data_IF_156936557000
#
_entry.id   IF_156936557000
#
_cell.length_a   1.000
_cell.length_b   1.000
_cell.length_c   1.000
_cell.angle_alpha   90.00
_cell.angle_beta   90.00
_cell.angle_gamma   90.00
#
_symmetry.space_group_name_H-M   'P 1'
#
loop_
_entity.id
_entity.type
_entity.pdbx_description
1 polymer ?
#
# COMPACT_ATOMS: atom_id res chain seq x y z
N UNK A 1 0.96 -9.11 -8.07
CA UNK A 1 0.12 -9.81 -7.66
C UNK A 1 -0.40 -9.23 -6.12
N UNK A 2 -1.41 -9.08 -5.44
CA UNK A 2 -1.48 -8.96 -4.20
C UNK A 2 -2.16 -9.94 -3.38
N UNK A 3 -1.72 -10.56 -2.74
CA UNK A 3 -1.77 -12.14 -2.29
C UNK A 3 -3.29 -11.70 -1.06
N UNK A 4 -4.09 -11.61 -1.06
CA UNK A 4 -5.83 -11.25 -0.09
C UNK A 4 -5.28 -12.11 0.84
N UNK A 5 -5.19 -13.46 0.73
CA UNK A 5 -5.22 -14.31 1.66
C UNK A 5 -4.13 -14.22 3.16
N UNK A 6 -2.79 -14.28 2.25
CA UNK A 6 -1.52 -13.55 2.83
C UNK A 6 -1.86 -12.06 4.08
N UNK A 7 -2.70 -11.63 3.73
CA UNK A 7 -3.13 -10.28 4.06
C UNK A 7 -4.13 -10.41 5.55
N UNK A 8 -4.95 -11.31 5.14
CA UNK A 8 -5.93 -11.90 5.96
C UNK A 8 -4.94 -12.53 7.45
N UNK A 9 -4.20 -13.82 6.55
CA UNK A 9 -4.07 -13.93 7.86
C UNK A 9 -3.04 -13.16 8.55
N UNK A 10 -2.13 -12.32 8.67
CA UNK A 10 -1.49 -11.21 9.32
C UNK A 10 -2.42 -10.01 9.38
N UNK A 11 -3.99 -10.51 9.93
CA UNK A 11 -4.56 -9.93 10.48
C UNK A 11 -4.62 -10.71 11.98
N UNK A 12 -4.49 -11.58 11.49
CA UNK A 12 -4.51 -13.11 12.91
C UNK A 12 -3.61 -12.39 14.04
N UNK A 13 -3.72 -13.40 15.26
CA UNK A 13 -2.62 -13.27 15.87
C UNK A 13 -1.09 -13.50 15.75
N UNK A 14 -0.43 -12.56 16.49
CA UNK A 14 1.06 -12.80 15.92
C UNK A 14 1.76 -14.16 16.72
N UNK A 15 1.96 -14.96 16.18
CA UNK A 15 2.42 -16.51 16.46
C UNK A 15 3.85 -16.28 16.56
N UNK A 16 4.93 -15.85 15.53
CA UNK A 16 6.34 -15.93 15.54
C UNK A 16 6.48 -14.46 15.54
N UNK A 17 8.00 -14.55 16.45
CA UNK A 17 8.52 -13.33 16.91
C UNK A 17 10.01 -13.19 16.14
N UNK A 18 10.11 -12.87 14.74
CA UNK A 18 11.60 -12.53 14.10
C UNK A 18 11.25 -11.74 13.08
N UNK A 19 12.58 -11.15 12.73
CA UNK A 19 12.81 -9.88 11.85
C UNK A 19 12.31 -10.21 10.64
N UNK A 20 11.94 -11.50 10.29
CA UNK A 20 11.68 -12.15 9.02
C UNK A 20 9.89 -11.94 9.41
N UNK A 21 9.20 -12.42 9.93
CA UNK A 21 8.12 -12.33 10.44
C UNK A 21 7.82 -10.55 10.76
N UNK A 22 8.46 -10.02 11.24
CA UNK A 22 7.80 -8.48 11.04
C UNK A 22 7.72 -8.28 9.67
N UNK A 23 9.38 -8.41 9.08
CA UNK A 23 9.29 -7.74 7.75
C UNK A 23 7.90 -8.21 6.79
N UNK A 24 8.21 -9.52 6.71
CA UNK A 24 6.63 -10.10 5.63
C UNK A 24 5.08 -9.65 6.34
N UNK A 25 4.75 -9.43 8.01
CA UNK A 25 4.15 -8.58 8.07
C UNK A 25 4.09 -7.50 7.78
N UNK A 26 4.80 -6.43 7.40
CA UNK A 26 4.88 -4.83 7.41
C UNK A 26 4.75 -5.08 6.18
N UNK A 27 5.26 -5.57 5.00
CA UNK A 27 5.05 -6.47 3.40
C UNK A 27 3.14 -5.98 3.36
N UNK A 28 2.93 -7.19 4.11
CA UNK A 28 1.77 -7.10 3.66
C UNK A 28 0.89 -5.99 4.42
N UNK A 29 0.92 -5.31 4.79
CA UNK A 29 0.39 -4.03 5.20
C UNK A 29 0.62 -2.99 4.45
N UNK A 30 1.53 -2.93 3.54
CA UNK A 30 1.67 -2.20 2.38
C UNK A 30 1.20 -2.97 1.39
N UNK A 31 1.15 -4.05 0.84
CA UNK A 31 0.20 -4.82 0.25
C UNK A 31 -1.18 -4.54 0.48
N UNK A 32 -1.61 -4.28 1.38
CA UNK A 32 -3.15 -3.71 1.55
C UNK A 32 -3.24 -2.28 1.49
N UNK A 33 -2.57 -1.68 1.41
CA UNK A 33 -2.47 -0.27 1.15
C UNK A 33 -2.67 0.28 -0.73
N UNK A 34 -1.79 -1.21 -1.50
CA UNK A 34 -1.58 -1.24 -2.55
C UNK A 34 -3.29 -2.11 -3.15
N UNK A 35 -3.42 -2.98 -2.53
CA UNK A 35 -4.90 -3.26 -2.76
C UNK A 35 -6.00 -1.78 -2.87
N UNK A 36 -6.03 -1.15 -1.92
CA UNK A 36 -7.01 0.03 -1.86
C UNK A 36 -6.85 0.60 -3.02
N UNK A 37 -5.54 0.84 -3.13
CA UNK A 37 -5.10 1.62 -4.51
C UNK A 37 -5.64 1.30 -5.58
N UNK A 38 -5.59 0.14 -5.98
CA UNK A 38 -6.02 -0.73 -7.23
C UNK A 38 -7.88 -0.17 -7.16
N UNK A 39 -8.45 -0.49 -5.90
CA UNK A 39 -9.64 -0.13 -5.72
C UNK A 39 -10.29 1.20 -6.07
N UNK A 40 -9.19 2.33 -5.53
CA UNK A 40 -9.69 3.90 -5.91
C UNK A 40 -9.53 3.57 -7.12
N UNK A 41 -8.23 3.57 -7.95
CA UNK A 41 -8.07 3.73 -9.41
C UNK A 41 -9.11 2.92 -10.01
N UNK A 42 -9.72 2.17 -9.56
CA UNK A 42 -11.05 1.31 -11.24
C UNK A 42 -12.10 2.25 -10.34
N UNK A 43 -12.53 2.65 -9.04
CA UNK A 43 -13.53 3.53 -9.04
C UNK A 43 -13.34 4.95 -9.79
N UNK A 44 -12.08 5.09 -9.67
CA UNK A 44 -12.04 6.05 -10.81
C UNK A 44 -11.90 6.14 -12.59
N UNK A 45 -12.35 4.85 -13.02
CA UNK A 45 -12.37 4.60 -14.21
C UNK A 45 -11.17 4.17 -15.19
N UNK A 46 -9.88 3.91 -14.33
CA UNK A 46 -8.56 3.44 -14.77
C UNK A 46 -8.78 1.82 -14.66
N UNK A 47 -8.23 1.52 -15.90
CA UNK A 47 -8.33 0.12 -16.74
C UNK A 47 -7.75 -0.73 -15.63
N UNK A 48 -7.97 -1.89 -15.11
CA UNK A 48 -7.74 -2.50 -14.56
C UNK A 48 -5.56 -2.99 -14.86
N UNK A 49 -5.36 -3.38 -15.74
CA UNK A 49 -4.21 -3.34 -16.61
C UNK A 49 -3.70 -2.25 -16.70
N UNK A 50 -3.99 -0.62 -15.99
CA UNK A 50 -3.38 0.28 -16.13
C UNK A 50 -3.17 0.54 -14.65
N UNK A 51 -4.15 -0.07 -13.85
CA UNK A 51 -3.80 -0.06 -12.42
C UNK A 51 -2.76 -0.34 -12.00
N UNK A 52 -2.49 -1.91 -12.49
CA UNK A 52 -1.49 -2.98 -12.12
C UNK A 52 0.14 -1.96 -12.36
N UNK A 53 -0.15 -1.61 -13.74
CA UNK A 53 1.19 -0.69 -13.85
C UNK A 53 1.13 0.31 -13.04
N UNK A 54 0.48 1.41 -12.85
CA UNK A 54 0.85 2.14 -11.57
C UNK A 54 1.15 2.24 -10.67
N UNK A 55 0.47 0.91 -9.69
CA UNK A 55 0.83 0.43 -8.19
C UNK A 55 2.46 -0.14 -8.55
N UNK A 56 2.95 -0.99 -9.61
CA UNK A 56 3.76 -1.01 -9.91
C UNK A 56 5.41 0.22 -9.78
N UNK A 57 4.39 0.86 -10.79
CA UNK A 57 5.71 2.21 -10.59
C UNK A 57 5.87 3.12 -9.91
N UNK A 58 4.65 3.12 -8.97
CA UNK A 58 4.09 4.04 -8.16
C UNK A 58 5.07 4.04 -7.12
N UNK A 59 6.01 5.35 -6.60
CA UNK A 59 7.13 5.53 -5.36
C UNK A 59 6.07 6.46 -4.76
N UNK A 60 5.33 6.09 -4.14
CA UNK A 60 4.27 6.89 -2.63
C UNK A 60 4.90 6.34 -1.92
N UNK A 61 5.28 7.66 -0.73
CA UNK A 61 5.60 7.43 0.47
C UNK A 61 4.22 6.56 1.53
N UNK A 62 4.38 5.99 2.61
CA UNK A 62 3.01 5.57 2.89
C UNK A 62 1.97 6.58 3.46
N UNK A 63 2.72 7.74 3.79
CA UNK A 63 1.60 8.96 4.24
C UNK A 63 0.86 9.52 3.24
N UNK A 64 1.58 10.12 2.38
CA UNK A 64 0.87 10.29 0.90
C UNK A 64 0.17 9.38 0.55
N UNK A 65 0.52 8.19 -0.15
CA UNK A 65 -0.35 7.00 -0.48
C UNK A 65 -2.03 7.01 0.33
N UNK A 66 -1.62 6.87 1.67
CA UNK A 66 -2.89 7.03 2.38
C UNK A 66 -3.54 8.30 2.24
N UNK A 67 -3.13 9.35 1.77
CA UNK A 67 -4.34 10.33 1.73
C UNK A 67 -4.73 10.38 0.62
N UNK A 68 -3.70 10.16 -0.48
CA UNK A 68 -4.40 9.51 -1.68
C UNK A 68 -5.35 8.66 -2.02
N UNK A 69 -5.44 7.49 -1.30
CA UNK A 69 -6.33 6.72 -1.05
C UNK A 69 -7.67 7.06 -0.74
N UNK A 70 -7.74 7.77 0.19
CA UNK A 70 -9.18 8.60 0.83
C UNK A 70 -9.40 9.13 -0.20
N UNK A 71 -9.07 10.08 -1.09
CA UNK A 71 -9.49 10.58 -1.90
C UNK A 71 -10.05 10.00 -2.84
N UNK A 72 -9.29 9.00 -3.95
CA UNK A 72 -9.51 8.00 -4.34
C UNK A 72 -11.17 6.97 -4.37
N UNK A 73 -11.14 6.47 -2.77
CA UNK A 73 -11.68 5.91 -2.53
C UNK A 73 -13.28 6.00 -2.20
N UNK A 74 -13.01 7.32 -1.85
CA UNK A 74 -14.14 8.30 -1.43
C UNK A 74 -14.90 9.60 -2.49
N UNK A 75 -14.29 9.66 -3.12
CA UNK A 75 -14.21 10.34 -4.52
C UNK A 75 -14.17 11.72 -3.63
N UNK A 76 -13.63 12.48 -2.88
CA UNK A 76 -13.33 12.92 -2.24
C UNK A 76 -14.15 13.45 -1.03
N UNK A 77 -15.51 13.27 -0.96
CA UNK A 77 -16.09 13.00 0.17
C UNK A 77 -15.94 12.90 1.34
N UNK A 78 -15.03 12.38 1.73
CA UNK A 78 -14.17 11.83 3.18
C UNK A 78 -12.55 11.79 2.99
N UNK A 79 -12.00 12.84 3.50
CA UNK A 79 -10.37 12.99 3.62
C UNK A 79 -9.56 12.07 4.83
N UNK A 80 -8.42 11.63 4.96
CA UNK A 80 -7.85 11.25 5.64
C UNK A 80 -7.33 11.92 7.03
N UNK A 81 -7.47 12.96 6.78
CA UNK A 81 -7.86 14.24 7.98
C UNK A 81 -9.35 13.93 8.97
N UNK A 82 -9.99 13.97 8.21
CA UNK A 82 -11.61 13.73 9.03
C UNK A 82 -11.62 12.20 9.20
N UNK A 83 -11.04 11.25 8.48
CA UNK A 83 -10.90 9.51 9.24
C UNK A 83 -9.92 10.02 10.45
N UNK A 84 -8.67 10.57 10.74
CA UNK A 84 -7.90 11.00 12.14
C UNK A 84 -8.73 11.57 13.21
N UNK A 85 -9.24 12.37 12.60
CA UNK A 85 -9.90 13.18 13.58
C UNK A 85 -11.48 12.31 14.35
N UNK A 86 -11.80 11.84 13.56
CA UNK A 86 -13.32 10.96 14.02
C UNK A 86 -13.06 9.74 14.37
N UNK A 87 -12.33 8.71 13.71
CA UNK A 87 -11.39 7.67 14.27
C UNK A 87 -10.19 7.50 15.38
N UNK A 88 -10.53 7.76 16.23
CA UNK A 88 -9.08 7.81 17.48
C UNK A 88 -8.44 6.58 17.08
N UNK A 89 -8.46 5.21 17.38
CA UNK A 89 -8.11 4.23 16.86
C UNK A 89 -7.57 3.87 15.64
N UNK A 90 -8.09 4.31 14.81
CA UNK A 90 -7.51 4.86 13.30
C UNK A 90 -6.60 5.59 13.51
N UNK A 91 -6.60 6.61 14.24
CA UNK A 91 -5.35 7.73 14.10
C UNK A 91 -4.60 7.25 14.86
N UNK A 92 -4.51 6.61 16.02
CA UNK A 92 -3.26 5.93 16.92
C UNK A 92 -2.69 4.85 16.21
N UNK A 93 -3.38 4.07 15.16
CA UNK A 93 -2.70 2.31 14.62
C UNK A 93 -2.06 2.90 13.17
N UNK A 94 -2.93 4.41 12.87
CA UNK A 94 -2.09 5.27 11.72
C UNK A 94 -0.34 5.82 11.77
N UNK A 95 -0.55 6.22 12.69
CA UNK A 95 0.52 7.03 13.81
C UNK A 95 1.94 5.99 13.87
N UNK A 96 1.21 4.97 15.07
CA UNK A 96 2.32 3.78 15.10
C UNK A 96 2.96 3.10 13.46
N UNK A 97 2.00 2.98 12.80
CA UNK A 97 2.28 2.20 11.40
C UNK A 97 3.73 2.92 10.98
N UNK A 98 3.29 5.08 10.78
CA UNK A 98 4.02 5.64 10.15
C UNK A 98 4.91 6.42 10.89
N UNK A 99 5.23 6.15 12.09
CA UNK A 99 6.35 6.29 13.03
C UNK A 99 6.93 5.64 13.93
N UNK A 100 6.34 4.56 14.17
CA UNK A 100 7.32 3.29 14.69
C UNK A 100 7.81 2.11 14.28
N UNK A 101 6.45 1.55 12.89
CA UNK A 101 7.17 0.15 12.56
C UNK A 101 7.32 0.61 11.02
N UNK A 102 7.22 1.61 10.08
CA UNK A 102 7.80 2.03 9.09
C UNK A 102 9.44 2.43 9.18
N UNK A 103 9.60 3.34 9.71
CA UNK A 103 11.07 3.46 10.35
C UNK A 103 11.97 2.38 10.24
N UNK A 104 12.01 1.39 11.53
CA UNK A 104 12.17 -0.01 11.56
C UNK A 104 12.05 -0.66 10.08
N UNK A 105 11.34 -1.07 9.77
CA UNK A 105 10.97 -1.62 8.45
C UNK A 105 12.11 -0.75 7.60
N UNK A 106 12.45 0.44 7.61
CA UNK A 106 13.46 0.63 6.44
C UNK A 106 15.02 0.81 6.72
N UNK A 107 14.73 0.80 8.28
CA UNK A 107 16.47 0.68 8.79
C UNK A 107 16.80 -1.06 8.53
N UNK A 108 15.92 -1.83 8.65
CA UNK A 108 15.99 -3.35 8.24
C UNK A 108 16.46 -3.90 6.94
N UNK A 109 15.69 -3.28 5.50
CA UNK A 109 15.59 -3.35 4.50
C UNK A 109 16.51 -2.49 3.40
N UNK A 110 17.06 -1.30 4.36
CA UNK A 110 18.38 -0.97 3.67
C UNK A 110 19.68 -1.19 4.34
N UNK A 111 19.74 -1.90 5.52
CA UNK A 111 20.92 -2.46 6.00
C UNK A 111 21.56 -1.37 7.03
N UNK A 112 21.05 -0.48 7.48
CA UNK A 112 20.91 0.75 8.69
C UNK A 112 21.36 -0.09 9.73
N UNK A 113 20.20 -1.30 10.11
CA UNK A 113 20.45 -2.12 11.32
C UNK A 113 20.28 -4.01 10.61
N UNK A 114 21.29 -4.62 10.88
CA UNK A 114 20.87 -6.42 10.53
C UNK A 114 19.51 -6.87 11.34
N UNK A 115 19.20 -6.79 12.37
CA UNK A 115 18.55 -7.40 13.16
C UNK A 115 17.52 -6.67 14.67
N UNK A 116 16.95 -6.89 14.69
CA UNK A 116 16.26 -6.59 16.65
C UNK A 116 16.47 -7.57 17.37
N UNK A 117 17.58 -7.67 18.18
CA UNK A 117 17.51 -8.38 19.30
C UNK A 117 16.41 -8.38 20.34
N UNK A 118 16.02 -6.89 20.65
CA UNK A 118 15.11 -7.21 21.69
C UNK A 118 13.49 -7.98 21.20
N UNK A 119 13.26 -8.71 21.88
CA UNK A 119 11.72 -9.46 21.33
C UNK A 119 10.44 -8.79 21.78
N UNK A 120 10.49 -8.15 22.71
CA UNK A 120 9.14 -7.45 23.04
C UNK A 120 9.11 -6.16 22.14
N UNK A 121 10.54 -5.56 21.44
CA UNK A 121 10.18 -4.70 20.74
C UNK A 121 9.79 -5.44 19.04
N UNK A 122 9.90 -6.27 18.86
CA UNK A 122 9.36 -7.03 17.49
C UNK A 122 7.99 -7.24 18.08
N UNK A 123 7.62 -7.75 18.79
CA UNK A 123 6.42 -8.09 19.19
C UNK A 123 5.66 -6.55 19.27
N UNK A 124 6.29 -5.81 19.50
CA UNK A 124 5.11 -4.77 19.96
C UNK A 124 5.45 -4.00 17.71
N UNK A 125 6.52 -4.29 17.04
CA UNK A 125 6.52 -3.96 15.87
C UNK A 125 5.33 -4.76 14.91
N UNK A 126 5.11 -5.81 15.57
CA UNK A 126 4.48 -7.27 14.14
C UNK A 126 2.85 -6.84 15.10
N UNK A 127 2.64 -6.42 16.39
CA UNK A 127 1.14 -5.91 16.93
C UNK A 127 0.57 -4.57 16.24
N UNK A 128 1.28 -3.47 16.05
CA UNK A 128 1.13 -2.12 15.92
C UNK A 128 0.54 -2.55 13.83
N UNK A 129 1.54 -3.34 13.33
CA UNK A 129 1.38 -3.76 11.99
C UNK A 129 -0.25 -4.56 11.95
N UNK A 130 -0.02 -5.23 12.76
CA UNK A 130 -1.55 -6.01 12.82
C UNK A 130 -2.86 -5.07 13.26
N UNK A 131 -2.42 -4.01 14.05
CA UNK A 131 -3.57 -3.00 14.69
C UNK A 131 -4.11 -2.29 13.62
N UNK A 132 -3.26 -1.70 12.83
CA UNK A 132 -3.22 -0.90 11.54
C UNK A 132 -4.40 -1.47 10.68
N UNK A 133 -4.20 -2.74 10.19
CA UNK A 133 -4.82 -3.39 9.18
C UNK A 133 -6.39 -3.43 9.53
N UNK A 134 -6.43 -3.71 10.85
CA UNK A 134 -7.95 -3.88 11.85
C UNK A 134 -8.78 -3.10 11.72
N UNK A 135 -8.06 -1.72 12.21
CA UNK A 135 -8.58 -0.29 12.38
C UNK A 135 -8.59 0.13 11.26
N UNK A 136 -8.05 0.19 10.02
CA UNK A 136 -8.16 0.56 8.77
C UNK A 136 -9.53 -0.50 8.29
N UNK A 137 -9.84 -1.54 8.34
CA UNK A 137 -11.15 -2.56 7.90
C UNK A 137 -12.17 -2.35 8.62
N UNK A 138 -11.95 -1.91 9.58
CA UNK A 138 -12.90 -1.24 10.67
C UNK A 138 -13.36 0.02 10.68
N UNK A 139 -13.09 0.83 9.71
CA UNK A 139 -13.25 2.32 9.48
C UNK A 139 -13.82 2.35 8.07
N UNK A 140 -12.89 1.24 7.08
CA UNK A 140 -14.07 1.03 5.78
C UNK A 140 -15.28 0.92 5.66
N UNK A 141 -15.69 -0.20 6.84
CA UNK A 141 -16.58 -0.83 6.75
C UNK A 141 -17.83 0.06 7.24
N UNK A 142 -17.13 1.06 8.45
CA UNK A 142 -18.47 2.10 9.12
C UNK A 142 -18.63 3.27 8.31
N UNK A 143 -17.78 4.10 6.89
CA UNK A 143 -17.74 5.22 6.64
C UNK A 143 -18.28 4.31 5.09
N UNK A 144 -17.72 3.32 4.62
CA UNK A 144 -18.29 2.66 3.15
C UNK A 144 -19.29 1.55 2.99
N UNK A 145 -19.30 0.86 4.32
CA UNK A 145 -20.12 -0.29 3.59
C UNK A 145 -19.31 -1.05 3.22
N UNK A 146 -17.94 -1.43 2.89
CA UNK A 146 -17.23 -1.86 2.31
C UNK A 146 -15.43 -2.31 3.04
N UNK A 147 -14.82 -3.49 2.24
CA UNK A 147 -14.12 -3.67 2.41
C UNK A 147 -12.99 -3.66 1.44
N UNK A 148 -11.25 -3.53 1.58
CA UNK A 148 -10.29 -3.96 1.26
C UNK A 148 -9.87 -5.63 0.50
N UNK A 149 -11.28 -6.28 0.55
CA UNK A 149 -11.17 -7.30 0.34
C UNK A 149 -11.66 -7.82 -0.56
N UNK A 150 -13.34 -6.67 -0.24
CA UNK A 150 -13.89 -7.15 -1.98
C UNK A 150 -13.76 -6.70 -3.16
N UNK A 151 -13.96 -7.25 -4.10
CA UNK A 151 -13.74 -7.12 -5.67
C UNK A 151 -14.03 -5.40 -5.74
N UNK A 152 -13.24 -4.73 -6.88
CA UNK A 152 -13.71 -3.29 -6.87
C UNK A 152 -14.86 -3.13 -7.55
N UNK A 153 -15.31 -4.35 -7.97
CA UNK A 153 -17.11 -4.28 -8.81
C UNK A 153 -17.55 -3.84 -7.71
N UNK A 154 -18.05 -4.66 -6.25
CA UNK A 154 -18.55 -4.39 -5.18
C UNK A 154 -18.12 -3.09 -4.43
N UNK A 155 -17.31 -2.29 -4.97
CA UNK A 155 -17.31 -0.71 -4.26
C UNK A 155 -17.77 -0.09 -5.76
N UNK A 156 -18.25 -0.74 -6.90
CA UNK A 156 -19.02 0.38 -7.65
C UNK A 156 -18.45 0.86 -8.82
N UNK A 157 -17.52 -0.16 -8.88
CA UNK A 157 -16.31 -0.14 -9.85
C UNK A 157 -16.46 -0.49 -11.57
N UNK A 158 -16.95 0.34 -11.49
CA UNK A 158 -17.11 0.04 -13.88
C UNK A 158 -15.89 -0.54 -14.50
N UNK A 159 -15.88 -1.47 -15.48
CA UNK A 159 -15.27 -1.25 -16.72
C UNK A 159 -14.99 -0.14 -17.58
N UNK A 160 -13.45 0.25 -17.21
CA UNK A 160 -13.17 1.33 -17.98
C UNK A 160 -13.30 1.46 -19.47
N UNK A 161 -14.00 2.73 -19.63
CA UNK A 161 -14.60 2.71 -21.05
C UNK A 161 -13.56 3.36 -22.38
N UNK A 162 -12.49 3.66 -21.71
CA UNK A 162 -11.39 4.05 -22.64
C UNK A 162 -9.96 3.78 -22.41
N UNK A 163 -9.18 3.88 -23.03
CA UNK A 163 -7.81 3.45 -22.86
C UNK A 163 -6.82 5.09 -22.54
N UNK A 164 -6.62 5.24 -21.18
CA UNK A 164 -5.77 6.76 -21.16
C UNK A 164 -4.50 5.63 -20.86
N UNK A 165 -3.94 6.60 -21.23
CA UNK A 165 -1.92 6.50 -21.26
C UNK A 165 -2.04 6.78 -19.91
N UNK A 166 -0.54 6.33 -19.18
CA UNK A 166 -0.21 5.91 -18.07
C UNK A 166 0.06 7.96 -17.20
N UNK A 167 1.12 8.66 -18.10
CA UNK A 167 1.42 9.82 -17.99
C UNK A 167 -0.61 10.27 -17.51
N UNK A 168 -1.23 10.80 -18.72
CA UNK A 168 -2.14 11.38 -18.52
C UNK A 168 -3.56 10.40 -17.11
N UNK A 169 -3.41 9.35 -16.89
CA UNK A 169 -4.19 9.29 -15.63
C UNK A 169 -3.59 9.69 -14.12
N UNK A 170 -2.02 9.44 -14.61
CA UNK A 170 -1.02 9.84 -13.51
C UNK A 170 -1.25 11.67 -12.91
N UNK A 171 -1.94 12.31 -14.56
CA UNK A 171 -1.84 14.12 -14.25
C UNK A 171 -2.97 14.27 -13.42
N UNK A 172 -4.16 13.49 -14.08
CA UNK A 172 -5.79 13.37 -14.06
C UNK A 172 -6.16 13.27 -12.42
N UNK A 173 -5.35 12.09 -11.63
CA UNK A 173 -5.70 11.63 -10.76
C UNK A 173 -4.74 12.34 -9.96
N UNK A 174 -3.72 13.08 -10.21
CA UNK A 174 -2.86 13.33 -9.35
C UNK A 174 -2.28 13.06 -8.54
N UNK A 175 -1.58 11.80 -9.00
CA UNK A 175 -0.63 10.50 -8.13
C UNK A 175 0.78 10.97 -7.81
N UNK A 176 0.91 11.94 -7.89
CA UNK A 176 2.42 12.67 -7.99
C UNK A 176 3.23 11.63 -9.10
N UNK A 177 4.62 11.47 -8.85
CA UNK A 177 6.07 11.18 -9.84
C UNK A 177 5.59 9.67 -10.02
N UNK A 178 5.33 9.70 -10.63
CA UNK A 178 5.71 8.01 -10.78
C UNK A 178 7.20 7.85 -11.55
N UNK A 179 7.79 7.10 -11.57
CA UNK A 179 9.31 6.62 -12.41
C UNK A 179 8.94 7.05 -13.89
N UNK A 180 9.36 7.77 -14.83
CA UNK A 180 9.47 7.88 -15.88
C UNK A 180 10.78 6.61 -16.87
N UNK A 181 10.49 5.83 -16.70
CA UNK A 181 11.62 4.78 -17.33
C UNK A 181 11.10 3.50 -16.99
N UNK A 182 10.47 2.97 -17.95
CA UNK A 182 11.07 1.43 -18.06
C UNK A 182 12.40 0.95 -17.65
N UNK A 183 12.96 0.48 -17.03
CA UNK A 183 14.27 -0.61 -16.80
C UNK A 183 14.91 -0.96 -18.70
N UNK A 184 16.01 -0.49 -18.18
CA UNK A 184 16.45 -1.50 -19.49
C UNK A 184 16.05 -2.90 -19.41
N UNK A 185 15.56 -3.38 -20.94
CA UNK A 185 15.27 -4.74 -20.66
C UNK A 185 17.01 -5.48 -20.52
N UNK A 186 16.52 -6.82 -19.78
CA UNK A 186 17.97 -7.82 -19.97
C UNK A 186 18.78 -7.77 -21.43
N UNK A 187 17.78 -7.87 -22.60
CA UNK A 187 19.07 -7.87 -23.67
C UNK A 187 19.21 -6.85 -24.14
N UNK A 188 18.72 -5.50 -23.73
CA UNK A 188 19.44 -3.99 -24.13
C UNK A 188 20.50 -3.81 -23.35
N UNK A 189 20.59 -4.76 -21.68
CA UNK A 189 21.32 -4.46 -20.66
C UNK A 189 22.90 -5.07 -21.55
N UNK A 190 22.76 -6.49 -21.83
CA UNK A 190 23.67 -7.33 -22.23
C UNK A 190 24.06 -6.52 -23.24
N UNK A 191 23.47 -5.86 -24.46
CA UNK A 191 23.88 -5.62 -25.70
C UNK A 191 24.91 -3.97 -25.33
N UNK A 192 24.92 -3.18 -24.08
CA UNK A 192 25.25 -2.46 -23.86
C UNK A 192 26.60 -2.78 -23.01
N UNK A 193 26.53 -4.02 -22.45
CA UNK A 193 28.00 -4.68 -21.61
C UNK A 193 28.56 -5.28 -22.49
N UNK A 194 28.31 -6.27 -23.54
CA UNK A 194 29.26 -6.60 -24.80
C UNK A 194 29.95 -5.57 -25.71
N UNK A 195 29.17 -3.91 -25.56
CA UNK A 195 29.75 -3.23 -25.84
C UNK A 195 30.88 -2.53 -25.58
N UNK A 196 31.01 -3.09 -23.81
CA UNK A 196 32.10 -2.04 -23.35
C UNK A 196 33.27 -3.07 -22.86
N UNK A 197 33.16 -4.18 -23.49
CA UNK A 197 34.27 -5.51 -23.53
C UNK A 197 34.79 -5.34 -24.88
#
# INVERSE_FOLDING_TARGET
MVYLKKIKEKMGPVTELSVSSFIDRHRYAEGYLRRLLLIGLRLNAVQYKQAQKIIEFSYMNAPALIEKLFILISHRTFTFKEATTKYSNFAASTDLFLKFTSPYRNWLVHGVIDTIYDLQLLEYLCRADRQFLIEFEKLLKSEFNRSAFDAPGDWGAQKGKQKEDLPAVIRRLRLGTVLRGTPMSITEAKKRLEALL
#
